data_IF_892827580416
#
_entry.id   IF_892827580416
#
_cell.length_a   1.000
_cell.length_b   1.000
_cell.length_c   1.000
_cell.angle_alpha   90.00
_cell.angle_beta   90.00
_cell.angle_gamma   90.00
#
_symmetry.space_group_name_H-M   'P 1'
#
loop_
_entity.id
_entity.type
_entity.pdbx_description
1 polymer ?
#
# COMPACT_ATOMS: atom_id res chain seq x y z
N UNK A 1 28.78 -15.52 9.41
CA UNK A 1 27.48 -15.16 10.33
C UNK A 1 25.93 -14.87 9.33
N UNK A 2 25.29 -15.90 9.40
CA UNK A 2 24.06 -16.33 8.08
C UNK A 2 22.73 -15.51 8.82
N UNK A 3 21.98 -14.61 8.17
CA UNK A 3 20.63 -13.97 8.93
C UNK A 3 19.74 -14.96 7.76
N UNK A 4 18.37 -14.76 8.17
CA UNK A 4 17.29 -15.65 8.61
C UNK A 4 16.06 -14.54 8.35
N UNK A 5 15.99 -14.09 7.17
CA UNK A 5 14.61 -13.80 6.98
C UNK A 5 13.40 -14.48 6.98
N UNK A 6 12.49 -13.91 7.44
CA UNK A 6 10.98 -14.42 7.89
C UNK A 6 9.86 -14.27 6.86
N UNK A 7 9.47 -12.69 6.93
CA UNK A 7 8.81 -12.26 5.75
C UNK A 7 9.60 -10.70 5.52
N UNK A 8 8.73 -10.41 4.50
CA UNK A 8 8.34 -8.52 4.14
C UNK A 8 8.13 -7.95 5.33
N UNK A 9 8.69 -7.69 6.40
CA UNK A 9 7.85 -6.40 7.39
C UNK A 9 7.31 -4.74 6.40
N UNK A 10 7.54 -4.16 5.96
CA UNK A 10 6.87 -3.41 5.08
C UNK A 10 7.64 -3.10 3.55
N UNK A 11 6.77 -2.33 3.06
CA UNK A 11 6.81 -1.66 1.61
C UNK A 11 7.30 -0.12 1.35
N UNK A 12 8.30 0.66 0.98
CA UNK A 12 8.00 1.58 0.81
C UNK A 12 7.67 2.35 -0.80
N UNK A 13 6.96 3.37 -0.81
CA UNK A 13 6.65 3.56 -2.14
C UNK A 13 6.22 5.27 -2.15
N UNK A 14 6.38 5.57 -3.09
CA UNK A 14 5.76 6.89 -3.35
C UNK A 14 4.32 6.88 -4.00
N UNK A 15 3.08 7.82 -3.90
CA UNK A 15 2.10 8.02 -4.21
C UNK A 15 1.91 9.54 -4.78
N UNK A 16 1.32 10.00 -5.54
CA UNK A 16 0.85 10.99 -6.15
C UNK A 16 -0.13 12.03 -4.87
N UNK A 17 -1.24 11.07 -4.72
CA UNK A 17 -2.06 11.62 -3.43
C UNK A 17 -2.52 10.92 -2.35
N UNK A 18 -1.57 11.17 -1.23
CA UNK A 18 -1.30 10.16 -0.37
C UNK A 18 -3.33 10.16 0.31
N UNK A 19 -3.54 10.57 0.39
CA UNK A 19 -5.17 10.98 1.26
C UNK A 19 -6.76 9.48 0.15
N UNK A 20 -6.01 9.87 -1.51
CA UNK A 20 -7.03 8.78 -1.94
C UNK A 20 -6.12 7.71 -2.29
N UNK A 21 -4.84 7.51 -1.85
CA UNK A 21 -4.59 6.44 -1.57
C UNK A 21 -4.88 5.60 -0.41
N UNK A 22 -4.83 6.37 0.78
CA UNK A 22 -5.32 5.87 1.79
C UNK A 22 -6.83 5.16 1.65
N UNK A 23 -7.40 5.51 1.30
CA UNK A 23 -9.14 5.49 0.67
C UNK A 23 -9.04 4.56 0.25
N UNK A 24 -8.14 4.29 -1.13
CA UNK A 24 -8.42 2.90 -1.63
C UNK A 24 -7.92 1.66 -1.09
N UNK A 25 -6.78 1.67 -0.17
CA UNK A 25 -6.40 0.68 0.50
C UNK A 25 -7.67 0.51 1.94
N UNK A 26 -8.00 1.18 2.56
CA UNK A 26 -9.15 1.13 3.04
C UNK A 26 -10.27 0.69 2.72
N UNK A 27 -10.62 1.15 1.53
CA UNK A 27 -12.20 0.44 1.42
C UNK A 27 -12.12 -0.72 0.25
N UNK A 28 -10.88 -1.11 0.04
CA UNK A 28 -10.88 -2.64 -0.68
C UNK A 28 -9.81 -3.51 0.49
N UNK A 29 -9.38 -3.51 1.34
CA UNK A 29 -8.37 -3.94 2.29
C UNK A 29 -9.16 -3.75 3.86
N UNK A 30 -9.64 -3.15 4.05
CA UNK A 30 -9.84 -2.57 5.18
C UNK A 30 -8.59 -1.83 6.56
N UNK A 31 -7.25 -1.90 5.43
CA UNK A 31 -6.54 -1.22 6.23
C UNK A 31 -6.30 0.03 7.07
N UNK A 32 -6.07 0.03 8.45
CA UNK A 32 -5.70 0.91 9.00
C UNK A 32 -4.23 2.25 8.61
N UNK A 33 -4.74 3.45 9.32
CA UNK A 33 -3.51 4.22 9.75
C UNK A 33 -2.87 3.46 11.00
N UNK A 34 -2.02 3.27 10.76
CA UNK A 34 -0.78 2.34 12.34
C UNK A 34 -0.02 3.40 12.88
N UNK A 35 0.58 4.65 11.51
CA UNK A 35 1.20 5.55 11.89
C UNK A 35 0.91 7.10 10.74
N UNK A 36 0.58 7.73 11.50
CA UNK A 36 0.28 9.43 11.12
C UNK A 36 1.68 9.76 10.20
N UNK A 37 2.11 10.80 10.85
CA UNK A 37 3.50 11.14 10.22
C UNK A 37 4.92 10.68 10.62
N UNK A 38 5.54 10.34 9.62
CA UNK A 38 7.18 10.21 9.88
C UNK A 38 7.64 11.16 11.04
N UNK A 39 8.57 11.11 11.85
CA UNK A 39 8.89 12.37 12.58
C UNK A 39 10.06 12.39 11.68
N UNK A 40 10.84 11.60 11.29
CA UNK A 40 12.21 11.79 10.68
C UNK A 40 11.92 12.32 8.92
N UNK A 41 10.87 12.53 8.89
CA UNK A 41 10.71 12.99 7.42
C UNK A 41 10.24 14.09 7.36
N UNK A 42 10.57 15.14 7.23
CA UNK A 42 9.88 16.48 7.25
C UNK A 42 9.26 16.86 6.09
N UNK A 43 10.05 16.48 4.86
CA UNK A 43 9.85 16.99 3.39
C UNK A 43 8.68 16.63 2.61
N UNK A 44 8.30 15.37 2.93
CA UNK A 44 6.80 15.38 2.06
C UNK A 44 5.62 14.44 3.49
N UNK A 45 4.27 14.77 3.11
CA UNK A 45 3.53 14.36 3.34
C UNK A 45 3.32 12.29 3.63
N UNK A 46 3.78 11.79 4.97
CA UNK A 46 3.54 10.62 4.69
C UNK A 46 2.73 9.70 5.90
N UNK A 47 2.24 8.59 5.23
CA UNK A 47 1.36 7.18 6.91
C UNK A 47 2.30 6.04 6.23
N UNK A 48 1.93 5.38 7.29
CA UNK A 48 1.61 3.87 7.51
C UNK A 48 0.64 3.18 7.50
N UNK A 49 -0.02 2.81 6.75
CA UNK A 49 -1.44 1.77 6.79
C UNK A 49 -1.06 0.00 6.89
N UNK A 50 -1.85 -0.61 7.14
CA UNK A 50 -1.64 -1.90 6.72
C UNK A 50 -2.93 -2.44 7.98
N UNK A 51 -2.37 -3.40 8.51
CA UNK A 51 -2.74 -4.63 9.46
C UNK A 51 -1.62 -5.07 9.97
N UNK A 52 -1.75 -6.40 10.73
CA UNK A 52 -0.42 -6.68 11.86
C UNK A 52 0.13 -7.65 11.06
N UNK A 53 0.45 -7.70 9.78
CA UNK A 53 1.25 -8.76 8.72
C UNK A 53 1.77 -7.88 7.72
N UNK A 54 1.10 -6.53 7.28
CA UNK A 54 1.00 -6.28 6.00
C UNK A 54 1.72 -4.61 6.54
N UNK A 55 2.23 -3.85 5.89
CA UNK A 55 3.07 -2.58 6.11
C UNK A 55 3.33 -1.77 5.20
N UNK A 56 2.15 -0.93 4.61
CA UNK A 56 2.76 -0.10 3.59
C UNK A 56 3.08 1.39 3.36
N UNK A 57 4.42 1.77 3.54
CA UNK A 57 4.75 3.07 4.09
C UNK A 57 4.57 4.18 2.83
N UNK A 58 3.75 4.87 2.51
CA UNK A 58 3.46 5.86 1.53
C UNK A 58 4.10 7.46 2.17
N UNK A 59 4.69 7.95 0.97
CA UNK A 59 5.22 9.46 0.42
C UNK A 59 4.45 10.18 -0.57
N UNK A 60 4.03 11.20 -0.16
CA UNK A 60 3.16 11.96 -1.44
C UNK A 60 4.26 12.19 -2.20
N UNK A 61 4.37 12.18 -3.45
CA UNK A 61 5.08 13.38 -4.83
C UNK A 61 4.23 13.64 -5.32
N UNK A 62 3.54 15.16 -5.85
CA UNK A 62 2.96 15.87 -6.70
C UNK A 62 3.34 15.36 -7.80
N UNK A 63 4.45 15.55 -8.51
CA UNK A 63 5.17 14.91 -9.86
C UNK A 63 5.35 13.67 -9.55
N UNK A 64 5.30 12.92 -8.98
CA UNK A 64 5.66 11.30 -9.56
C UNK A 64 5.19 10.71 -10.59
N UNK A 65 6.14 10.09 -10.97
CA UNK A 65 5.93 9.46 -12.46
C UNK A 65 5.90 7.94 -11.91
N UNK A 66 5.32 7.07 -12.25
CA UNK A 66 5.49 5.73 -12.28
C UNK A 66 6.93 4.76 -12.61
N UNK A 67 7.80 6.00 -13.76
CA UNK A 67 8.76 5.03 -14.02
C UNK A 67 10.05 4.99 -12.99
N UNK A 68 10.20 4.30 -12.33
CA UNK A 68 11.45 3.67 -11.06
C UNK A 68 10.84 3.78 -10.03
N UNK A 69 9.36 3.76 -9.80
CA UNK A 69 8.41 3.12 -8.97
C UNK A 69 8.30 1.69 -8.66
N UNK A 70 7.83 1.12 -7.54
CA UNK A 70 7.62 -0.42 -8.03
C UNK A 70 6.70 -0.78 -8.56
N UNK A 71 7.66 -1.79 -9.65
CA UNK A 71 6.89 -2.09 -10.65
C UNK A 71 5.72 -3.23 -10.30
N UNK A 72 6.11 -3.80 -9.53
CA UNK A 72 4.87 -4.57 -8.99
C UNK A 72 5.09 -5.21 -7.25
N UNK A 73 4.34 -5.88 -6.57
CA UNK A 73 4.19 -6.43 -5.25
C UNK A 73 2.87 -7.37 -5.03
N UNK A 74 2.74 -7.89 -4.50
CA UNK A 74 1.07 -8.64 -4.33
C UNK A 74 1.10 -9.21 -2.70
N UNK A 75 -0.22 -9.48 -2.28
CA UNK A 75 -0.85 -9.79 -1.21
C UNK A 75 -0.85 -11.38 -1.28
N UNK A 76 -0.86 -12.46 0.26
CA UNK A 76 -1.02 -13.55 -0.47
C UNK A 76 -3.16 -12.97 0.36
N UNK A 77 -3.67 -13.39 -0.37
CA UNK A 77 -5.48 -13.21 0.10
C UNK A 77 -5.86 -14.51 0.12
N UNK A 78 -6.88 -15.08 1.48
CA UNK A 78 -7.95 -16.15 1.84
C UNK A 78 -9.46 -15.86 1.20
N UNK A 79 -9.76 -14.91 0.96
CA UNK A 79 -10.86 -14.52 -0.04
C UNK A 79 -11.03 -14.35 -1.41
N UNK A 80 -9.94 -14.48 -2.04
CA UNK A 80 -9.60 -13.87 -3.22
C UNK A 80 -11.38 -13.78 -4.09
N UNK A 81 -12.13 -14.65 -4.10
CA UNK A 81 -13.34 -13.65 -4.93
C UNK A 81 -13.98 -12.83 -4.32
N UNK A 82 -13.99 -12.70 -3.10
CA UNK A 82 -14.29 -11.25 -2.23
C UNK A 82 -14.10 -10.01 -2.64
N UNK A 83 -12.36 -9.87 -3.00
CA UNK A 83 -11.72 -8.66 -3.28
C UNK A 83 -11.55 -8.72 -4.99
N UNK A 84 -11.93 -9.35 -5.75
CA UNK A 84 -12.93 -9.58 -7.14
C UNK A 84 -13.92 -8.92 -7.42
N UNK A 85 -15.20 -9.18 -6.14
CA UNK A 85 -16.34 -8.34 -6.07
C UNK A 85 -16.47 -7.24 -5.76
N UNK A 86 -15.25 -6.68 -4.75
CA UNK A 86 -15.04 -5.49 -4.24
C UNK A 86 -14.23 -4.28 -5.18
N UNK A 87 -13.42 -5.19 -5.97
CA UNK A 87 -12.81 -4.73 -7.13
C UNK A 87 -13.82 -3.93 -8.46
N UNK A 88 -14.63 -4.96 -8.91
CA UNK A 88 -15.85 -4.80 -9.48
C UNK A 88 -16.69 -3.32 -9.21
N UNK A 89 -17.58 -3.25 -7.96
CA UNK A 89 -18.05 -2.38 -6.87
C UNK A 89 -16.97 -0.77 -7.45
N UNK A 90 -15.90 -1.52 -7.13
CA UNK A 90 -15.01 -0.03 -6.76
C UNK A 90 -14.83 0.39 -8.18
N UNK A 91 -15.26 -0.34 -9.42
CA UNK A 91 -14.75 0.46 -10.62
C UNK A 91 -13.06 -0.18 -11.25
N UNK A 92 -12.51 -0.81 -10.10
CA UNK A 92 -11.21 -1.60 -10.19
C UNK A 92 -10.97 -2.42 -11.57
N UNK A 93 -10.44 -1.68 -12.69
CA UNK A 93 -9.55 -2.56 -13.62
C UNK A 93 -8.69 -3.63 -13.17
N UNK A 94 -9.55 -4.79 -13.65
CA UNK A 94 -8.74 -6.32 -13.14
C UNK A 94 -8.19 -6.72 -14.67
N UNK A 95 -6.68 -6.80 -14.56
CA UNK A 95 -6.13 -7.17 -15.69
C UNK A 95 -5.50 -8.72 -15.86
N UNK A 96 -5.67 -9.29 -14.43
CA UNK A 96 -5.49 -11.01 -14.64
C UNK A 96 -6.11 -11.06 -13.08
N UNK A 97 -6.86 -12.72 -13.44
CA UNK A 97 -8.06 -13.16 -12.24
C UNK A 97 -8.03 -14.74 -12.53
#
# INVERSE_FOLDING_TARGET
MVLYAKSIDHVNFKVKNLEESIKFYKELFGFKVLQEENPNKIDAPSKIIGNDTIKLCMYQVQDMSPAGGIAHFGFNIENFEDVISRCNELRVEILYG
#
